data_IF_500086580698
#
_entry.id   IF_500086580698
#
_cell.length_a   1.000
_cell.length_b   1.000
_cell.length_c   1.000
_cell.angle_alpha   90.00
_cell.angle_beta   90.00
_cell.angle_gamma   90.00
#
_symmetry.space_group_name_H-M   'P 1'
#
loop_
_entity.id
_entity.type
_entity.pdbx_description
1 polymer ?
#
# COMPACT_ATOMS: atom_id res chain seq x y z
N UNK A 1 -15.95 1.16 -15.16
CA UNK A 1 -15.26 0.63 -13.50
C UNK A 1 -14.87 1.54 -13.15
N UNK A 2 -15.36 2.32 -11.87
CA UNK A 2 -14.52 3.42 -11.36
C UNK A 2 -13.57 3.13 -10.59
N UNK A 3 -13.40 4.66 -10.00
CA UNK A 3 -11.47 4.19 -9.47
C UNK A 3 -11.81 2.90 -8.19
N UNK A 4 -12.64 3.66 -7.96
CA UNK A 4 -12.93 2.38 -6.39
C UNK A 4 -13.42 0.70 -6.50
N UNK A 5 -13.47 0.58 -7.26
CA UNK A 5 -14.16 -0.86 -7.77
C UNK A 5 -12.97 -1.53 -8.80
N UNK A 6 -12.36 -0.99 -9.49
CA UNK A 6 -10.86 -1.40 -9.85
C UNK A 6 -10.22 -1.50 -8.66
N UNK A 7 -9.93 -0.65 -7.45
CA UNK A 7 -9.10 -0.35 -6.22
C UNK A 7 -9.76 -1.76 -5.73
N UNK A 8 -10.56 -1.80 -4.92
CA UNK A 8 -11.30 -3.05 -4.65
C UNK A 8 -10.37 -4.61 -5.40
N UNK A 9 -10.86 -4.15 -6.60
CA UNK A 9 -10.37 -5.63 -7.65
C UNK A 9 -9.17 -6.13 -6.94
N UNK A 10 -8.25 -5.02 -7.24
CA UNK A 10 -6.93 -5.06 -6.93
C UNK A 10 -6.30 -5.68 -5.48
N UNK A 11 -7.00 -5.39 -4.80
CA UNK A 11 -6.88 -5.75 -3.07
C UNK A 11 -7.80 -7.12 -2.68
N UNK A 12 -8.38 -7.40 -3.45
CA UNK A 12 -9.16 -8.77 -3.76
C UNK A 12 -8.63 -9.77 -2.74
N UNK A 13 -7.77 -10.28 -3.49
CA UNK A 13 -6.82 -11.41 -2.69
C UNK A 13 -6.07 -11.03 -1.40
N UNK A 14 -5.60 -9.77 -1.30
CA UNK A 14 -4.93 -9.46 -0.40
C UNK A 14 -5.16 -9.58 0.97
N UNK A 15 -7.34 -9.10 0.85
CA UNK A 15 -7.98 -8.77 1.70
C UNK A 15 -8.50 -9.78 2.12
N UNK A 16 -8.89 -11.20 0.92
CA UNK A 16 -9.06 -12.26 1.41
C UNK A 16 -8.35 -13.27 2.40
N UNK A 17 -6.83 -12.81 2.43
CA UNK A 17 -5.87 -13.41 3.54
C UNK A 17 -5.72 -12.99 4.61
N UNK A 18 -5.66 -11.59 4.22
CA UNK A 18 -5.53 -10.96 5.70
C UNK A 18 -6.72 -10.54 6.57
N UNK A 19 -7.72 -9.98 5.95
CA UNK A 19 -8.95 -10.00 6.59
C UNK A 19 -9.85 -11.02 6.77
N UNK A 20 -9.68 -12.14 5.84
CA UNK A 20 -10.44 -13.42 5.76
C UNK A 20 -10.09 -13.79 7.51
N UNK A 21 -8.47 -14.11 7.51
CA UNK A 21 -7.56 -14.79 8.43
C UNK A 21 -8.02 -14.02 9.87
N UNK A 22 -8.48 -13.11 9.82
CA UNK A 22 -8.04 -11.92 11.56
C UNK A 22 -10.03 -12.58 11.96
N UNK A 23 -10.68 -12.81 10.69
CA UNK A 23 -11.98 -12.37 11.05
C UNK A 23 -12.26 -13.86 11.96
N UNK A 24 -11.31 -14.80 10.78
CA UNK A 24 -11.44 -16.53 11.60
C UNK A 24 -10.69 -16.26 12.72
N UNK A 25 -9.47 -15.89 13.22
CA UNK A 25 -9.21 -15.79 14.31
C UNK A 25 -9.75 -15.45 15.63
N UNK A 26 -10.64 -13.76 15.38
CA UNK A 26 -11.54 -13.14 16.32
C UNK A 26 -12.61 -14.54 16.24
N UNK A 27 -13.47 -14.84 15.73
CA UNK A 27 -13.86 -16.35 16.28
C UNK A 27 -13.68 -17.57 16.56
N UNK A 28 -12.40 -17.77 16.61
CA UNK A 28 -11.83 -19.10 17.60
C UNK A 28 -11.64 -18.43 18.94
N UNK A 29 -11.23 -17.46 18.89
CA UNK A 29 -10.60 -17.05 20.37
C UNK A 29 -12.14 -16.70 20.71
N UNK A 30 -12.38 -16.73 22.80
CA UNK A 30 -13.26 -16.19 23.15
C UNK A 30 -13.15 -15.12 24.13
N UNK A 31 -11.32 -15.08 24.23
CA UNK A 31 -10.67 -13.95 25.03
C UNK A 31 -9.97 -13.57 24.54
N UNK A 32 -9.21 -12.06 25.28
CA UNK A 32 -8.31 -11.29 24.23
C UNK A 32 -7.32 -12.45 25.96
N UNK A 33 -6.45 -13.38 25.55
CA UNK A 33 -5.24 -13.79 25.66
C UNK A 33 -3.93 -13.86 24.97
N UNK A 34 -2.78 -13.95 25.59
CA UNK A 34 -1.45 -13.93 24.49
C UNK A 34 -1.30 -14.65 23.66
N UNK A 35 -1.93 -15.82 23.63
CA UNK A 35 -2.47 -16.92 22.14
C UNK A 35 -3.00 -16.07 21.20
N UNK A 36 -4.02 -15.35 21.43
CA UNK A 36 -4.51 -14.29 20.29
C UNK A 36 -3.62 -13.48 19.64
N UNK A 37 -2.84 -12.89 21.29
CA UNK A 37 -1.34 -12.09 20.30
C UNK A 37 -0.43 -12.73 19.29
N UNK A 38 0.14 -13.66 20.05
CA UNK A 38 0.89 -14.70 19.20
C UNK A 38 0.59 -14.90 18.03
N UNK A 39 -1.33 -15.56 17.55
CA UNK A 39 -1.40 -16.11 15.87
C UNK A 39 -2.04 -14.46 15.96
N UNK A 40 -2.17 -13.79 16.01
CA UNK A 40 -2.05 -12.23 15.48
C UNK A 40 -0.90 -11.52 14.74
N UNK A 41 0.38 -12.24 15.68
CA UNK A 41 1.38 -11.65 14.97
C UNK A 41 1.84 -12.56 13.45
N UNK A 42 1.61 -13.93 13.74
CA UNK A 42 1.98 -14.99 12.95
C UNK A 42 1.44 -14.22 11.59
N UNK A 43 -0.06 -14.24 11.73
CA UNK A 43 -0.77 -13.94 10.56
C UNK A 43 -0.10 -12.09 9.83
N UNK A 44 0.28 -11.43 10.69
CA UNK A 44 0.37 -9.93 10.04
C UNK A 44 2.01 -9.82 9.65
N UNK A 45 2.68 -10.96 10.31
CA UNK A 45 4.14 -11.23 9.47
C UNK A 45 3.67 -12.02 8.30
N UNK A 46 3.46 -13.36 8.27
CA UNK A 46 2.83 -14.12 7.22
C UNK A 46 1.81 -13.34 5.46
N UNK A 47 1.33 -11.96 6.35
CA UNK A 47 0.69 -11.22 5.08
C UNK A 47 1.63 -9.99 4.84
N UNK A 48 3.01 -10.08 4.59
CA UNK A 48 4.01 -9.21 4.29
C UNK A 48 3.72 -7.74 5.10
N UNK A 49 3.17 -7.78 6.26
CA UNK A 49 3.06 -6.55 7.42
C UNK A 49 4.73 -6.33 7.27
N UNK A 50 5.23 -7.03 7.85
CA UNK A 50 6.87 -7.21 8.47
C UNK A 50 6.64 -7.00 10.10
N UNK A 51 8.31 -7.32 11.00
CA UNK A 51 8.12 -7.82 12.08
C UNK A 51 8.14 -6.28 12.77
N UNK A 52 8.73 -5.62 12.38
CA UNK A 52 8.68 -4.04 13.34
C UNK A 52 7.40 -3.77 13.39
N UNK A 53 6.64 -3.14 12.00
CA UNK A 53 5.62 -2.80 11.73
C UNK A 53 4.34 -3.40 12.91
N UNK A 54 4.90 -5.12 12.76
CA UNK A 54 3.53 -6.05 13.45
C UNK A 54 4.16 -5.66 14.91
N UNK A 55 5.34 -5.91 15.48
CA UNK A 55 5.09 -5.77 16.93
C UNK A 55 4.78 -4.36 17.53
N UNK A 56 5.06 -3.38 16.63
CA UNK A 56 5.18 -1.66 17.27
C UNK A 56 3.29 -1.84 17.37
N UNK A 57 2.52 -2.41 16.34
CA UNK A 57 0.97 -2.53 15.85
C UNK A 57 0.46 -3.54 17.52
N UNK A 58 1.43 -4.50 17.78
CA UNK A 58 0.92 -5.36 18.81
C UNK A 58 1.10 -4.57 20.00
N UNK A 59 2.24 -3.67 20.26
CA UNK A 59 2.36 -3.21 21.85
C UNK A 59 1.34 -1.53 22.02
N UNK A 60 0.65 -1.16 20.70
CA UNK A 60 -0.36 -0.15 20.59
C UNK A 60 -1.66 -0.74 20.77
N UNK A 61 -1.91 -2.13 20.75
CA UNK A 61 -3.18 -3.37 20.87
C UNK A 61 -3.17 -3.92 22.55
N UNK A 62 -2.10 -3.99 22.84
CA UNK A 62 -2.05 -4.50 24.35
C UNK A 62 -2.23 -3.10 25.32
N UNK A 63 -1.87 -1.80 24.86
CA UNK A 63 -1.73 -0.86 25.67
C UNK A 63 -3.20 -0.42 25.73
N UNK A 64 -3.58 -0.32 24.24
CA UNK A 64 -5.20 0.15 24.22
C UNK A 64 -6.57 -1.18 25.05
N UNK A 65 -6.10 -2.43 25.22
CA UNK A 65 -7.10 -3.51 25.48
C UNK A 65 -6.67 -3.17 27.20
N UNK A 66 -5.38 -2.84 27.42
CA UNK A 66 -5.58 -2.77 29.25
C UNK A 66 -6.20 -1.65 29.71
N UNK A 67 -6.08 -0.24 28.54
CA UNK A 67 -6.19 1.16 28.99
C UNK A 67 -8.53 0.99 29.07
N UNK A 68 -8.36 0.90 28.08
CA UNK A 68 -10.03 0.30 27.76
C UNK A 68 -10.85 -0.47 28.68
N UNK A 69 -9.93 -2.08 29.18
CA UNK A 69 -10.63 -2.93 30.23
C UNK A 69 -10.81 -3.76 29.00
N UNK A 70 -10.69 -3.85 27.59
CA UNK A 70 -11.21 -4.77 26.79
C UNK A 70 -11.42 -6.36 27.17
N UNK A 71 -12.41 -7.21 26.69
CA UNK A 71 -12.23 -8.62 26.86
C UNK A 71 -13.03 -9.09 25.76
N UNK A 72 -14.09 -8.07 25.06
CA UNK A 72 -14.43 -8.95 23.75
C UNK A 72 -13.64 -8.90 22.37
N UNK A 73 -13.24 -10.08 22.00
CA UNK A 73 -12.58 -9.88 20.52
C UNK A 73 -13.07 -8.93 19.79
N UNK A 74 -14.40 -8.96 19.48
CA UNK A 74 -14.62 -7.79 18.48
C UNK A 74 -14.52 -6.27 18.74
N UNK A 75 -14.26 -5.95 20.09
CA UNK A 75 -13.96 -4.78 20.08
C UNK A 75 -12.25 -4.54 19.89
N UNK A 76 -11.51 -5.88 19.82
CA UNK A 76 -10.14 -5.74 19.50
C UNK A 76 -9.51 -5.46 18.24
N UNK A 77 -10.70 -6.43 17.51
CA UNK A 77 -10.75 -6.08 15.77
C UNK A 77 -11.25 -4.53 15.39
N UNK A 78 -12.08 -3.63 15.92
CA UNK A 78 -12.63 -2.33 15.39
C UNK A 78 -10.77 -1.51 16.26
N UNK A 79 -10.31 -1.54 17.09
CA UNK A 79 -9.08 -1.10 17.55
C UNK A 79 -7.74 -1.48 16.51
N UNK A 80 -7.69 -2.71 15.83
CA UNK A 80 -6.25 -2.95 15.07
C UNK A 80 -7.07 -2.45 13.85
N UNK A 81 -8.00 -2.17 12.85
CA UNK A 81 -8.57 -1.14 12.43
C UNK A 81 -8.53 -0.10 12.10
N UNK A 82 -8.45 0.61 13.86
CA UNK A 82 -8.36 1.96 13.70
C UNK A 82 -6.87 1.96 13.69
N UNK A 83 -5.92 1.31 14.15
CA UNK A 83 -4.28 1.56 14.45
C UNK A 83 -3.81 1.41 12.66
N UNK A 84 -4.62 0.48 12.25
CA UNK A 84 -4.03 0.50 11.26
C UNK A 84 -4.23 1.33 9.92
N UNK A 85 -5.35 1.88 10.33
CA UNK A 85 -5.71 3.20 9.39
C UNK A 85 -4.79 4.49 9.88
N UNK A 86 -4.84 4.16 11.43
CA UNK A 86 -3.36 5.58 11.73
C UNK A 86 -2.38 5.10 11.70
N UNK A 87 -1.28 4.38 11.12
CA UNK A 87 -0.16 3.91 10.58
C UNK A 87 0.10 4.07 8.98
N UNK A 88 -1.08 4.06 7.99
CA UNK A 88 -1.53 4.44 6.99
C UNK A 88 -1.25 5.99 6.60
N UNK A 89 -2.19 6.42 7.51
CA UNK A 89 -1.69 8.40 8.14
C UNK A 89 -3.13 9.01 6.46
N UNK A 90 -1.91 9.96 6.30
CA UNK A 90 -2.80 10.72 5.16
C UNK A 90 -1.71 10.18 3.81
N UNK A 91 -2.47 10.27 2.91
CA UNK A 91 -1.62 10.18 1.46
C UNK A 91 -0.93 11.86 1.57
N UNK A 92 0.06 11.85 0.83
CA UNK A 92 1.03 13.10 0.48
C UNK A 92 0.44 13.22 -1.45
N UNK A 93 0.43 14.68 -1.45
CA UNK A 93 -0.02 15.08 -2.43
C UNK A 93 1.47 15.00 -3.41
N UNK A 94 1.30 14.37 -4.66
CA UNK A 94 2.54 15.05 -5.74
C UNK A 94 2.84 16.95 -5.96
N UNK A 95 4.00 17.32 -4.96
CA UNK A 95 4.08 18.23 -5.30
C UNK A 95 5.22 18.99 -6.35
N UNK A 96 4.72 19.38 -7.09
CA UNK A 96 4.85 20.09 -8.41
C UNK A 96 5.18 21.39 -8.59
N UNK A 97 5.63 22.07 -7.42
CA UNK A 97 5.73 23.85 -7.07
C UNK A 97 6.93 24.50 -8.19
N UNK A 98 7.56 24.05 -8.81
CA UNK A 98 8.80 24.38 -9.74
C UNK A 98 8.53 24.61 -11.24
N UNK A 99 9.00 25.17 -12.01
CA UNK A 99 8.74 24.79 -13.38
C UNK A 99 10.19 25.07 -14.30
N UNK A 100 10.66 23.81 -14.95
CA UNK A 100 9.72 22.57 -14.51
C UNK A 100 10.04 22.08 -13.56
N UNK A 101 8.98 20.99 -12.78
CA UNK A 101 9.20 20.33 -12.07
C UNK A 101 9.73 18.87 -12.60
N UNK A 102 10.86 18.19 -11.78
CA UNK A 102 10.98 17.37 -11.94
C UNK A 102 10.84 16.36 -11.27
N UNK A 103 10.52 14.96 -12.06
CA UNK A 103 10.65 13.57 -11.06
C UNK A 103 11.20 12.62 -11.58
N UNK A 104 11.93 12.56 -10.61
CA UNK A 104 13.52 11.25 -11.01
C UNK A 104 12.42 9.88 -10.56
N UNK A 105 12.75 9.00 -11.14
CA UNK A 105 11.75 7.73 -11.10
C UNK A 105 13.54 6.49 -10.80
N UNK A 106 13.04 5.80 -9.44
CA UNK A 106 14.48 5.37 -9.25
C UNK A 106 14.05 3.95 -8.91
N UNK A 107 14.47 2.37 -9.00
CA UNK A 107 14.70 1.46 -8.24
C UNK A 107 15.14 0.43 -9.00
N UNK A 108 14.99 -0.74 -8.97
CA UNK A 108 15.43 -2.12 -9.46
C UNK A 108 15.18 -2.77 -10.75
N UNK A 109 15.33 -3.33 -11.54
CA UNK A 109 15.21 -3.93 -12.75
C UNK A 109 13.06 -4.91 -12.66
N UNK A 110 12.70 -4.54 -13.47
CA UNK A 110 11.31 -5.43 -13.32
C UNK A 110 10.55 -4.94 -12.37
N UNK A 111 10.55 -4.18 -11.66
CA UNK A 111 9.50 -3.69 -10.32
C UNK A 111 8.67 -2.07 -11.32
N UNK A 112 8.49 -1.92 -12.46
CA UNK A 112 7.41 -1.51 -13.08
C UNK A 112 7.86 -0.06 -13.51
N UNK A 113 9.10 0.53 -13.36
CA UNK A 113 9.63 1.71 -13.53
C UNK A 113 9.29 2.56 -14.71
N UNK A 114 9.23 1.65 -15.69
CA UNK A 114 9.00 2.22 -17.09
C UNK A 114 7.13 2.29 -17.32
N UNK A 115 6.55 1.21 -16.64
CA UNK A 115 4.70 1.32 -16.94
C UNK A 115 4.68 2.13 -15.74
N UNK A 116 4.99 2.46 -15.03
CA UNK A 116 4.67 4.19 -13.92
C UNK A 116 4.69 5.12 -14.44
N UNK A 117 6.42 5.35 -15.03
CA UNK A 117 6.35 6.55 -15.98
C UNK A 117 5.61 6.77 -16.78
N UNK A 118 4.86 5.84 -17.60
CA UNK A 118 4.08 6.08 -18.58
C UNK A 118 2.57 6.55 -18.35
N UNK A 119 2.06 6.08 -16.81
CA UNK A 119 1.19 6.08 -16.10
C UNK A 119 0.89 7.46 -15.94
N UNK A 120 1.94 7.76 -15.13
CA UNK A 120 1.94 9.39 -14.75
C UNK A 120 2.06 10.54 -16.10
N UNK A 121 2.69 10.04 -16.79
CA UNK A 121 2.50 10.96 -18.13
C UNK A 121 1.06 11.05 -18.52
N UNK A 122 0.73 10.13 -19.01
CA UNK A 122 -1.09 10.30 -19.20
C UNK A 122 -1.86 11.04 -18.43
N UNK A 123 -1.50 10.21 -16.86
CA UNK A 123 -2.00 11.13 -15.43
C UNK A 123 -1.81 12.47 -15.71
N UNK A 124 -0.93 13.43 -16.05
CA UNK A 124 -0.26 14.74 -15.78
C UNK A 124 -0.71 15.25 -17.19
N UNK A 125 -0.94 14.89 -18.04
CA UNK A 125 -1.03 15.01 -19.24
C UNK A 125 -2.73 15.28 -19.21
N UNK A 126 -3.50 14.31 -19.07
CA UNK A 126 -4.89 14.60 -19.00
C UNK A 126 -5.34 15.63 -18.07
N UNK A 127 -4.56 15.99 -16.43
CA UNK A 127 -4.60 17.35 -15.76
C UNK A 127 -4.30 18.65 -16.98
N UNK A 128 -4.07 18.34 -18.12
CA UNK A 128 -3.37 19.71 -19.56
C UNK A 128 -2.17 19.93 -18.92
N UNK A 129 -1.05 19.33 -18.44
CA UNK A 129 -0.08 19.76 -18.04
C UNK A 129 1.00 19.24 -18.98
N UNK A 130 2.18 20.44 -19.32
CA UNK A 130 2.90 20.20 -20.58
C UNK A 130 4.03 18.87 -20.06
N UNK A 131 4.06 17.51 -20.39
CA UNK A 131 5.41 16.62 -19.67
C UNK A 131 6.17 16.69 -21.04
N UNK A 132 7.15 16.11 -20.04
CA UNK A 132 8.41 15.57 -21.49
C UNK A 132 8.69 14.33 -20.47
N UNK A 133 9.05 13.52 -21.32
CA UNK A 133 9.92 12.48 -20.84
C UNK A 133 10.93 11.94 -21.21
N UNK A 134 12.29 12.16 -20.09
CA UNK A 134 13.48 11.71 -20.28
C UNK A 134 14.02 10.13 -20.44
N UNK A 135 14.28 9.67 -21.01
CA UNK A 135 15.22 8.26 -21.29
C UNK A 135 16.45 8.26 -20.53
N UNK A 136 16.46 8.55 -19.46
CA UNK A 136 18.01 8.59 -18.63
C UNK A 136 18.50 6.36 -18.06
N UNK A 137 17.59 5.48 -18.54
CA UNK A 137 17.54 4.20 -18.08
C UNK A 137 18.99 3.70 -19.64
N UNK A 138 19.80 4.07 -19.19
CA UNK A 138 20.58 3.69 -20.84
C UNK A 138 21.32 2.32 -21.13
N UNK A 139 21.62 1.90 -19.99
CA UNK A 139 21.90 0.64 -19.56
C UNK A 139 21.26 -0.99 -20.67
N UNK A 140 19.79 -0.50 -20.39
CA UNK A 140 19.21 -1.35 -21.03
C UNK A 140 18.93 -0.96 -22.60
N UNK A 141 19.51 -2.16 -23.39
CA UNK A 141 19.21 -1.55 -24.73
C UNK A 141 17.79 -1.40 -25.17
N UNK A 142 16.58 -2.34 -24.60
CA UNK A 142 15.50 -2.17 -24.92
C UNK A 142 14.52 -1.05 -23.76
N UNK A 143 15.31 -0.13 -23.27
CA UNK A 143 14.39 0.75 -22.09
C UNK A 143 14.05 1.80 -22.57
N UNK A 144 15.16 2.64 -23.54
CA UNK A 144 14.03 3.61 -24.32
C UNK A 144 13.24 3.23 -25.47
N UNK A 145 13.36 1.98 -26.06
CA UNK A 145 12.32 2.05 -27.15
C UNK A 145 11.15 1.68 -26.38
N UNK A 146 10.91 0.86 -25.02
CA UNK A 146 9.46 0.34 -24.34
C UNK A 146 8.89 1.78 -23.84
N UNK A 147 10.27 2.48 -22.89
CA UNK A 147 9.51 3.96 -22.88
C UNK A 147 9.03 4.75 -24.01
N UNK A 148 9.59 4.98 -25.30
CA UNK A 148 9.05 5.64 -26.35
C UNK A 148 7.26 4.95 -26.50
N UNK A 149 7.60 3.69 -26.77
CA UNK A 149 6.33 3.13 -26.90
C UNK A 149 4.93 3.65 -25.60
N UNK A 150 5.54 3.92 -24.52
CA UNK A 150 4.52 4.39 -23.23
C UNK A 150 4.26 5.71 -23.66
N UNK A 151 5.23 6.62 -23.87
CA UNK A 151 5.09 7.92 -24.32
C UNK A 151 3.85 8.55 -25.59
N UNK A 152 4.28 7.60 -26.29
CA UNK A 152 3.45 6.90 -27.46
C UNK A 152 2.00 6.69 -27.28
N UNK A 153 1.70 5.82 -26.43
CA UNK A 153 0.42 5.94 -25.55
C UNK A 153 -0.19 6.75 -25.15
N UNK A 154 1.02 7.16 -24.04
CA UNK A 154 0.56 8.40 -22.76
C UNK A 154 0.17 9.92 -23.69
N UNK A 155 0.74 10.03 -25.35
CA UNK A 155 0.43 11.21 -26.38
C UNK A 155 1.35 12.32 -26.03
N UNK A 156 2.96 11.85 -24.89
CA UNK A 156 3.63 13.18 -24.58
C UNK A 156 4.52 12.87 -25.59
#
# INVERSE_FOLDING_TARGET
>A
MGFFEKLKAGLSKTKKALFGGIEDLFKRFRRVDEDLFDELEELLITSDVGVETTEELLDKLREKVKEEKIKEPEEIKKILYAELRAMIGEGDELHLTTTPSVILVIGVNGVGKTTSIGKMAAELKSQKKKVIVAAADTFRAAAAEQLAVWCDRAGV
#
